data_IF_218295367527
#
_entry.id   IF_218295367527
#
_cell.length_a   1.000
_cell.length_b   1.000
_cell.length_c   1.000
_cell.angle_alpha   90.00
_cell.angle_beta   90.00
_cell.angle_gamma   90.00
#
_symmetry.space_group_name_H-M   'P 1'
#
loop_
_entity.id
_entity.type
_entity.pdbx_description
1 polymer ?
#
# COMPACT_ATOMS: atom_id res chain seq x y z
N UNK A 1 -3.36 6.77 -16.71
CA UNK A 1 -4.40 6.62 -17.09
C UNK A 1 -4.42 5.17 -17.60
N UNK A 2 -3.65 4.68 -18.46
CA UNK A 2 -4.08 2.82 -18.26
C UNK A 2 -4.27 1.70 -17.38
N UNK A 3 -2.92 2.26 -16.03
CA UNK A 3 -2.97 0.89 -15.29
C UNK A 3 -4.55 0.80 -14.40
N UNK A 4 -5.49 1.85 -14.31
CA UNK A 4 -6.72 1.28 -13.60
C UNK A 4 -7.65 0.64 -14.60
N UNK A 5 -7.65 0.94 -16.04
CA UNK A 5 -8.41 -0.33 -16.70
C UNK A 5 -7.70 -1.50 -16.95
N UNK A 6 -6.49 -1.81 -16.69
CA UNK A 6 -6.40 -3.26 -16.81
C UNK A 6 -6.45 -4.03 -15.84
N UNK A 7 -6.64 -3.35 -14.14
CA UNK A 7 -7.20 -3.76 -12.87
C UNK A 7 -8.69 -4.00 -13.01
N UNK A 8 -9.15 -2.62 -13.42
CA UNK A 8 -11.02 -3.72 -13.84
C UNK A 8 -10.93 -4.19 -14.72
N UNK A 9 -10.51 -4.43 -15.38
CA UNK A 9 -10.26 -5.64 -16.62
C UNK A 9 -10.11 -6.89 -15.93
N UNK A 10 -9.34 -7.12 -15.17
CA UNK A 10 -8.52 -7.99 -14.38
C UNK A 10 -9.69 -9.09 -13.17
N UNK A 11 -10.04 -7.48 -12.45
CA UNK A 11 -11.27 -8.18 -11.73
C UNK A 11 -12.58 -8.31 -12.26
N UNK A 12 -12.77 -7.79 -13.35
CA UNK A 12 -14.15 -8.35 -14.07
C UNK A 12 -14.09 -9.60 -14.91
N UNK A 13 -12.49 -10.21 -15.27
CA UNK A 13 -12.06 -11.55 -15.75
C UNK A 13 -12.55 -12.64 -14.24
N UNK A 14 -12.36 -12.43 -12.95
CA UNK A 14 -12.35 -13.20 -12.16
C UNK A 14 -13.28 -13.51 -11.54
N UNK A 15 -14.32 -12.45 -11.60
CA UNK A 15 -15.99 -12.30 -11.45
C UNK A 15 -16.77 -12.76 -12.63
N UNK A 16 -16.30 -13.43 -13.90
CA UNK A 16 -16.57 -14.00 -15.08
C UNK A 16 -17.99 -13.15 -15.89
N UNK A 17 -17.62 -12.18 -15.69
CA UNK A 17 -18.48 -11.35 -16.49
C UNK A 17 -18.47 -10.57 -17.17
N UNK A 18 -16.86 -10.94 -17.96
CA UNK A 18 -16.36 -10.29 -19.58
C UNK A 18 -16.82 -11.43 -20.24
N UNK A 19 -16.99 -12.66 -20.02
CA UNK A 19 -17.15 -14.26 -21.28
C UNK A 19 -18.59 -14.43 -21.90
N UNK A 20 -19.54 -13.77 -21.52
CA UNK A 20 -21.08 -13.29 -22.26
C UNK A 20 -20.90 -12.98 -23.65
N UNK A 21 -20.19 -14.23 -25.09
CA UNK A 21 -20.46 -14.21 -26.20
C UNK A 21 -22.08 -14.12 -26.55
N UNK A 22 -22.74 -12.81 -26.58
CA UNK A 22 -24.01 -12.97 -26.83
C UNK A 22 -24.22 -12.97 -28.43
N UNK A 23 -24.83 -14.01 -29.13
CA UNK A 23 -24.36 -14.20 -30.59
C UNK A 23 -25.64 -12.64 -31.12
N UNK A 24 -25.75 -12.21 -31.96
CA UNK A 24 -26.26 -11.51 -32.57
C UNK A 24 -26.66 -9.80 -32.13
N UNK A 25 -25.96 -9.10 -31.24
CA UNK A 25 -26.19 -7.86 -30.90
C UNK A 25 -24.56 -6.84 -31.44
N UNK A 26 -24.97 -5.79 -31.66
CA UNK A 26 -23.92 -4.96 -32.25
C UNK A 26 -23.29 -4.41 -31.41
N UNK A 27 -21.52 -4.63 -32.23
CA UNK A 27 -20.35 -4.25 -31.38
C UNK A 27 -20.05 -3.02 -30.73
N UNK A 28 -21.02 -2.24 -31.21
CA UNK A 28 -21.06 -0.98 -30.28
C UNK A 28 -22.22 -1.07 -28.55
N UNK A 29 -23.42 -1.91 -28.78
CA UNK A 29 -24.09 -2.03 -27.67
C UNK A 29 -23.04 -3.01 -27.06
N UNK A 30 -22.59 -3.76 -27.16
CA UNK A 30 -21.39 -5.17 -26.16
C UNK A 30 -20.33 -4.22 -25.50
N UNK A 31 -20.02 -3.37 -26.61
CA UNK A 31 -18.83 -2.20 -25.39
C UNK A 31 -19.47 -1.84 -24.36
N UNK A 32 -20.55 -1.01 -24.89
CA UNK A 32 -21.34 0.09 -23.84
C UNK A 32 -22.00 -1.01 -22.23
N UNK A 33 -21.79 -1.93 -22.68
CA UNK A 33 -22.41 -3.27 -21.37
C UNK A 33 -20.82 -3.18 -20.98
N UNK A 34 -20.31 -3.24 -21.59
CA UNK A 34 -18.90 -4.04 -21.03
C UNK A 34 -18.07 -2.70 -20.01
N UNK A 35 -18.45 -1.60 -20.36
CA UNK A 35 -18.03 -0.06 -20.00
C UNK A 35 -18.85 0.19 -18.87
N UNK A 36 -20.05 -0.42 -19.28
CA UNK A 36 -21.13 -0.14 -17.77
C UNK A 36 -20.44 -0.98 -16.45
N UNK A 37 -20.16 -2.10 -16.97
CA UNK A 37 -19.80 -3.33 -15.83
C UNK A 37 -18.44 -3.16 -15.22
N UNK A 38 -17.31 -2.16 -16.25
CA UNK A 38 -16.75 -1.54 -15.65
C UNK A 38 -16.81 -0.77 -14.61
N UNK A 39 -17.59 0.49 -15.40
CA UNK A 39 -17.35 1.53 -14.37
C UNK A 39 -18.35 0.95 -12.86
N UNK A 40 -19.30 0.22 -12.74
CA UNK A 40 -19.75 -0.18 -11.58
C UNK A 40 -19.13 -1.00 -11.13
N UNK A 41 -18.41 -1.92 -11.14
CA UNK A 41 -16.52 -2.38 -11.05
C UNK A 41 -16.09 -1.26 -10.24
N UNK A 42 -15.53 -0.14 -11.05
CA UNK A 42 -14.74 0.42 -11.07
C UNK A 42 -14.78 1.86 -9.64
N UNK A 43 -16.72 1.89 -9.48
CA UNK A 43 -17.33 2.25 -8.30
C UNK A 43 -17.39 1.54 -6.73
N UNK A 44 -17.61 0.33 -6.75
CA UNK A 44 -17.80 -0.71 -6.21
C UNK A 44 -16.23 -1.18 -5.69
N UNK A 45 -15.19 -0.85 -6.36
CA UNK A 45 -13.48 -0.95 -5.94
C UNK A 45 -12.99 -0.07 -5.53
N UNK A 46 -13.39 1.42 -5.62
CA UNK A 46 -12.79 2.46 -5.49
C UNK A 46 -12.64 2.97 -3.85
N UNK A 47 -12.41 1.80 -3.22
CA UNK A 47 -11.72 2.20 -2.18
C UNK A 47 -9.93 1.94 -1.68
N UNK A 48 -9.53 3.29 -1.72
CA UNK A 48 -8.21 3.29 -0.71
C UNK A 48 -6.83 2.79 -1.41
N UNK A 49 -6.98 3.51 -2.73
CA UNK A 49 -5.07 3.56 -3.42
C UNK A 49 -5.09 4.74 -4.07
N UNK A 50 -5.78 5.51 -4.11
CA UNK A 50 -6.04 6.32 -5.54
C UNK A 50 -6.19 8.02 -5.00
N UNK A 51 -5.57 8.62 -3.63
CA UNK A 51 -5.73 9.84 -3.42
C UNK A 51 -7.49 10.66 -3.33
N UNK A 52 -8.71 10.27 -3.90
CA UNK A 52 -9.79 10.50 -3.82
C UNK A 52 -10.42 9.68 -2.92
N UNK A 53 -10.65 9.47 -1.89
CA UNK A 53 -11.73 9.17 -0.81
C UNK A 53 -12.92 10.36 -0.99
N UNK A 54 -14.03 9.67 -0.80
CA UNK A 54 -15.43 10.60 -0.23
C UNK A 54 -14.68 11.63 0.70
N UNK A 55 -15.13 13.16 0.34
CA UNK A 55 -14.48 13.85 1.47
C UNK A 55 -15.11 13.93 2.44
N UNK A 56 -14.62 13.76 3.75
CA UNK A 56 -15.26 13.00 5.13
C UNK A 56 -15.48 14.99 5.41
N UNK A 57 -16.61 14.66 6.66
CA UNK A 57 -16.53 15.66 7.29
C UNK A 57 -15.29 16.75 8.13
N UNK A 58 -14.48 15.71 8.06
CA UNK A 58 -13.16 16.08 8.78
C UNK A 58 -12.19 16.65 7.93
N UNK A 59 -12.49 16.76 6.54
CA UNK A 59 -11.77 17.56 5.26
C UNK A 59 -11.97 19.19 5.48
N UNK A 60 -12.90 19.33 5.72
CA UNK A 60 -13.27 20.51 5.84
C UNK A 60 -11.98 21.78 6.99
N UNK A 61 -11.49 22.20 5.94
CA UNK A 61 -10.30 22.81 6.72
C UNK A 61 -10.74 23.32 8.42
N UNK A 62 -12.01 24.08 8.30
CA UNK A 62 -12.26 25.12 9.18
C UNK A 62 -12.41 24.25 10.95
N UNK A 63 -12.89 22.96 10.23
CA UNK A 63 -13.45 21.92 11.54
C UNK A 63 -11.46 21.23 12.06
N UNK A 64 -10.90 20.92 11.36
CA UNK A 64 -8.93 20.71 11.25
C UNK A 64 -8.57 21.79 12.08
N UNK A 65 -8.72 23.16 12.24
CA UNK A 65 -8.12 24.30 13.03
C UNK A 65 -8.84 24.82 13.85
N UNK A 66 -10.19 23.89 14.32
CA UNK A 66 -10.59 24.20 15.61
C UNK A 66 -10.39 22.70 16.46
N UNK A 67 -10.06 21.67 16.06
CA UNK A 67 -9.91 20.77 16.89
C UNK A 67 -8.30 20.44 16.55
N UNK A 68 -7.58 20.86 16.09
CA UNK A 68 -5.60 20.96 15.86
C UNK A 68 -5.62 20.54 17.27
N UNK A 69 -5.46 22.01 17.90
CA UNK A 69 -5.10 22.08 19.27
C UNK A 69 -5.27 21.16 19.84
N UNK A 70 -6.74 20.67 20.23
CA UNK A 70 -7.02 19.39 21.15
C UNK A 70 -6.75 18.22 20.78
N UNK A 71 -6.20 18.12 19.64
CA UNK A 71 -4.92 16.84 19.11
C UNK A 71 -3.97 16.84 19.42
N UNK A 72 -3.78 18.01 19.42
CA UNK A 72 -1.88 18.24 20.04
C UNK A 72 -1.83 18.14 20.96
N UNK A 73 -2.54 18.73 21.95
CA UNK A 73 -2.70 18.09 23.18
C UNK A 73 -2.74 17.03 24.09
N UNK A 74 -3.66 16.16 23.25
CA UNK A 74 -3.82 14.65 23.58
C UNK A 74 -2.82 14.02 22.86
N UNK A 75 -2.07 14.64 21.78
CA UNK A 75 -0.92 13.10 21.38
C UNK A 75 0.54 14.14 22.19
N UNK A 76 0.28 15.22 23.05
CA UNK A 76 1.59 15.51 23.70
C UNK A 76 1.44 14.68 25.24
N UNK A 77 0.24 14.89 25.47
CA UNK A 77 0.36 14.09 27.09
C UNK A 77 0.29 12.25 26.69
N UNK A 78 0.07 11.79 25.02
CA UNK A 78 0.08 10.17 25.35
C UNK A 78 2.11 10.19 25.10
N UNK A 79 2.22 11.12 24.62
CA UNK A 79 4.19 11.09 24.17
C UNK A 79 4.56 11.53 25.60
N UNK A 80 4.10 12.13 26.69
CA UNK A 80 5.06 12.58 27.87
C UNK A 80 4.68 10.72 28.69
N UNK A 81 3.42 10.44 28.91
CA UNK A 81 3.36 9.14 29.56
C UNK A 81 4.38 7.86 28.32
N UNK A 82 4.21 7.80 27.37
CA UNK A 82 5.37 7.14 26.77
C UNK A 82 6.74 7.30 27.25
N UNK A 83 7.11 8.57 27.30
CA UNK A 83 8.88 9.09 27.53
C UNK A 83 8.54 8.61 28.96
N UNK A 84 7.92 9.00 29.45
CA UNK A 84 7.92 8.35 31.47
C UNK A 84 8.27 7.00 31.71
N UNK A 85 7.16 6.07 30.51
CA UNK A 85 7.11 5.10 30.80
C UNK A 85 8.75 3.85 30.79
N UNK A 86 8.35 4.20 29.44
CA UNK A 86 9.90 4.00 28.39
C UNK A 86 11.37 4.36 29.18
N UNK A 87 11.37 5.66 29.22
CA UNK A 87 12.64 6.62 29.39
C UNK A 87 12.76 6.55 31.10
N UNK A 88 11.90 6.41 31.79
CA UNK A 88 11.91 6.96 32.97
C UNK A 88 11.87 5.61 34.32
N UNK A 89 11.08 4.98 33.96
CA UNK A 89 10.56 3.72 34.25
C UNK A 89 11.17 2.65 33.93
N UNK A 90 12.07 2.76 32.86
CA UNK A 90 12.68 1.38 32.23
C UNK A 90 11.93 0.02 32.06
N UNK A 91 10.53 0.07 31.51
CA UNK A 91 9.91 -0.75 31.29
C UNK A 91 9.56 -1.44 30.02
N UNK A 92 9.18 -2.85 30.14
CA UNK A 92 9.66 -3.54 29.06
C UNK A 92 8.22 -3.24 28.24
N UNK A 93 8.58 -3.04 27.30
CA UNK A 93 7.39 -2.45 25.80
C UNK A 93 6.21 -3.93 26.38
N UNK A 94 4.80 -2.80 26.53
CA UNK A 94 3.78 -4.07 26.62
C UNK A 94 3.62 -4.72 25.15
N UNK A 95 2.99 -5.91 25.25
CA UNK A 95 2.91 -6.48 23.62
C UNK A 95 1.99 -5.59 22.51
N UNK A 96 1.06 -4.51 23.23
CA UNK A 96 0.44 -3.50 22.43
C UNK A 96 1.57 -1.98 21.47
N UNK A 97 2.23 -1.73 22.89
CA UNK A 97 3.51 -1.55 22.70
C UNK A 97 4.59 -1.80 21.36
N UNK A 98 4.69 -2.95 21.88
CA UNK A 98 5.19 -4.04 20.56
C UNK A 98 4.87 -3.82 18.76
N UNK A 99 4.01 -4.11 19.18
CA UNK A 99 2.75 -4.06 17.87
C UNK A 99 2.81 -2.52 17.47
N UNK A 100 2.72 -1.26 18.13
CA UNK A 100 2.89 0.02 17.69
C UNK A 100 4.46 0.50 16.57
N UNK A 101 5.12 0.01 17.63
CA UNK A 101 6.53 0.46 17.18
C UNK A 101 6.71 -0.26 16.16
N UNK A 102 6.74 -1.75 15.97
CA UNK A 102 6.88 -2.43 14.49
C UNK A 102 6.50 -1.82 13.81
N UNK A 103 4.92 -1.83 13.85
CA UNK A 103 4.60 -1.00 12.55
C UNK A 103 4.87 0.36 12.06
N UNK A 104 4.77 1.21 13.21
CA UNK A 104 5.66 2.36 12.85
C UNK A 104 6.93 2.62 11.74
N UNK A 105 7.69 1.64 12.25
CA UNK A 105 8.81 1.38 11.61
C UNK A 105 8.65 0.84 10.56
N UNK A 106 8.04 -0.11 9.99
CA UNK A 106 7.56 -0.82 8.69
C UNK A 106 6.50 0.30 7.72
N UNK A 107 6.27 1.81 8.71
CA UNK A 107 5.48 2.63 7.99
C UNK A 107 4.37 1.93 7.31
N UNK A 108 3.57 1.48 7.83
CA UNK A 108 2.29 0.45 7.54
C UNK A 108 1.53 1.07 8.10
N UNK A 109 0.17 1.86 7.18
CA UNK A 109 -1.03 1.76 7.63
C UNK A 109 -1.83 1.27 8.98
N UNK A 110 -2.73 1.36 9.51
CA UNK A 110 -3.56 0.83 10.02
C UNK A 110 -3.93 -0.34 10.10
N UNK A 111 -4.76 0.26 8.80
CA UNK A 111 -5.47 -0.87 8.14
C UNK A 111 -4.98 -1.73 7.09
N UNK A 112 -3.50 -1.35 6.70
CA UNK A 112 -2.51 -2.00 6.30
C UNK A 112 -1.97 -3.10 7.38
N UNK A 113 -1.67 -2.96 8.41
CA UNK A 113 -1.47 -3.63 9.63
C UNK A 113 -2.31 -4.89 9.78
N UNK A 114 -3.62 -4.35 9.76
CA UNK A 114 -4.71 -5.08 10.52
C UNK A 114 -5.16 -6.07 8.92
N UNK A 115 -4.96 -5.42 7.84
CA UNK A 115 -5.52 -6.49 6.45
C UNK A 115 -4.30 -7.38 6.18
N UNK A 116 -3.12 -7.46 7.04
CA UNK A 116 -2.21 -8.48 6.96
C UNK A 116 -2.71 -9.79 7.51
N UNK A 117 -1.61 -10.71 7.27
CA UNK A 117 -2.27 -12.40 7.90
C UNK A 117 -1.84 -12.13 9.05
N UNK A 118 -2.58 -12.87 9.84
CA UNK A 118 -2.15 -13.14 11.67
C UNK A 118 -0.57 -13.51 11.73
N UNK A 119 -0.60 -14.59 10.71
CA UNK A 119 1.13 -15.40 10.82
C UNK A 119 2.22 -14.70 10.52
N UNK A 120 1.94 -13.58 9.57
CA UNK A 120 3.00 -12.93 8.99
C UNK A 120 3.20 -11.63 10.55
N UNK A 121 2.34 -11.14 10.83
CA UNK A 121 2.08 -10.15 12.44
C UNK A 121 2.69 -11.00 13.31
N UNK A 122 2.77 -12.08 13.66
CA UNK A 122 3.52 -12.68 14.66
C UNK A 122 4.49 -13.02 14.20
N UNK A 123 5.35 -13.41 13.11
CA UNK A 123 6.32 -13.47 12.80
C UNK A 123 7.11 -12.46 12.87
N UNK A 124 6.51 -10.89 12.35
CA UNK A 124 7.25 -9.85 12.03
C UNK A 124 7.47 -9.61 14.45
N UNK A 125 6.65 -9.74 14.90
CA UNK A 125 6.26 -9.26 16.29
C UNK A 125 7.63 -10.80 17.09
N UNK A 126 7.88 -12.08 16.86
CA UNK A 126 8.90 -12.91 17.01
C UNK A 126 10.29 -12.58 16.52
N UNK A 127 10.20 -11.93 15.61
CA UNK A 127 11.61 -11.03 15.11
C UNK A 127 12.20 -9.93 15.58
N UNK A 128 11.54 -9.67 16.87
CA UNK A 128 11.73 -8.25 17.47
C UNK A 128 11.84 -6.91 16.78
N UNK A 129 11.34 -6.90 15.88
CA UNK A 129 11.25 -5.54 14.96
C UNK A 129 11.15 -4.39 15.97
N UNK A 130 10.93 -4.25 16.99
CA UNK A 130 10.81 -3.11 17.68
C UNK A 130 11.89 -2.83 18.55
N UNK A 131 13.25 -3.91 18.23
CA UNK A 131 14.83 -3.45 18.41
C UNK A 131 15.44 -3.21 16.94
N UNK A 132 16.30 -1.98 16.92
CA UNK A 132 17.02 -1.34 15.65
C UNK A 132 17.29 -1.99 15.33
N UNK A 133 18.45 -2.80 15.90
CA UNK A 133 19.31 -3.82 15.07
C UNK A 133 18.51 -4.95 14.53
N UNK A 134 17.46 -5.67 15.08
CA UNK A 134 17.14 -6.97 14.06
C UNK A 134 15.75 -5.90 13.32
N UNK A 135 15.78 -4.97 13.48
CA UNK A 135 15.08 -4.22 12.06
C UNK A 135 15.68 -3.93 11.50
N UNK A 136 17.46 -3.63 10.89
CA UNK A 136 17.98 -3.35 10.60
C UNK A 136 18.92 -4.87 9.32
N UNK A 137 18.46 -5.64 10.56
CA UNK A 137 18.90 -7.20 10.05
C UNK A 137 18.01 -7.28 9.16
N UNK A 138 16.44 -7.07 9.19
CA UNK A 138 15.27 -7.37 8.10
C UNK A 138 15.30 -6.83 7.50
N UNK A 139 15.45 -5.83 6.95
CA UNK A 139 15.44 -4.69 6.15
C UNK A 139 16.74 -4.80 4.80
N UNK A 140 17.91 -5.41 5.52
CA UNK A 140 18.95 -5.69 4.42
C UNK A 140 18.66 -6.75 3.95
N UNK A 141 17.74 -8.25 4.87
CA UNK A 141 17.49 -9.49 4.35
C UNK A 141 16.38 -9.13 3.16
N UNK A 142 15.78 -8.23 3.66
CA UNK A 142 14.19 -8.01 2.34
C UNK A 142 14.86 -6.78 1.17
N UNK A 143 16.22 -6.40 1.22
CA UNK A 143 16.98 -5.66 0.18
C UNK A 143 17.58 -7.08 -0.65
N UNK A 144 17.69 -7.80 -0.07
CA UNK A 144 18.69 -8.86 -0.59
C UNK A 144 17.90 -10.30 -1.54
N UNK A 145 16.67 -10.27 -0.42
CA UNK A 145 15.47 -10.92 -1.50
C UNK A 145 15.00 -10.22 -2.70
N UNK A 146 14.77 -8.95 -2.35
CA UNK A 146 14.38 -8.37 -3.62
C UNK A 146 15.76 -8.09 -4.90
N UNK A 147 16.91 -7.58 -4.46
CA UNK A 147 17.78 -7.99 -5.29
C UNK A 147 18.14 -9.51 -5.97
N UNK A 148 17.71 -9.98 -5.43
CA UNK A 148 17.89 -11.83 -6.03
C UNK A 148 16.64 -12.20 -6.30
N UNK A 149 15.29 -11.61 -6.46
CA UNK A 149 14.50 -11.89 -7.32
C UNK A 149 14.42 -10.97 -8.57
N UNK A 150 14.81 -9.85 -8.67
CA UNK A 150 15.08 -9.21 -9.48
C UNK A 150 16.01 -9.54 -10.46
N UNK A 151 17.11 -10.20 -9.99
CA UNK A 151 18.53 -11.00 -10.41
C UNK A 151 18.14 -11.79 -11.40
N UNK A 152 17.14 -12.73 -10.99
CA UNK A 152 16.19 -14.38 -11.25
C UNK A 152 15.57 -13.72 -12.23
N UNK A 153 15.10 -12.96 -12.26
CA UNK A 153 13.71 -12.26 -13.26
C UNK A 153 14.49 -11.95 -14.43
N UNK A 154 13.99 -12.87 -15.40
CA UNK A 154 14.20 -12.58 -16.97
C UNK A 154 13.95 -11.01 -17.72
N UNK A 155 12.90 -10.46 -16.55
CA UNK A 155 12.37 -9.32 -17.37
C UNK A 155 13.08 -8.38 -16.83
N UNK A 156 13.62 -8.40 -15.51
CA UNK A 156 14.47 -7.58 -15.11
C UNK A 156 16.00 -7.30 -16.15
N UNK A 157 16.31 -9.06 -16.20
CA UNK A 157 17.92 -9.32 -16.97
C UNK A 157 17.78 -8.52 -18.79
N UNK A 158 16.29 -8.86 -19.14
CA UNK A 158 15.96 -8.04 -20.43
C UNK A 158 16.31 -6.31 -20.63
N UNK A 159 15.49 -5.90 -19.33
CA UNK A 159 15.29 -4.46 -19.06
C UNK A 159 16.94 -3.96 -19.16
N UNK A 160 17.89 -4.22 -18.05
CA UNK A 160 18.78 -4.31 -17.80
C UNK A 160 20.28 -4.35 -19.09
N UNK A 161 19.79 -4.96 -20.60
CA UNK A 161 20.52 -5.01 -21.46
C UNK A 161 20.26 -4.11 -22.45
N UNK A 162 18.29 -3.69 -22.31
CA UNK A 162 17.81 -2.54 -23.37
C UNK A 162 18.85 -1.03 -22.62
N UNK A 163 18.53 -1.08 -21.50
CA UNK A 163 19.22 -0.03 -20.64
C UNK A 163 20.70 0.06 -21.02
N UNK A 164 21.34 -0.41 -20.92
CA UNK A 164 22.72 -0.94 -21.45
C UNK A 164 22.99 -0.39 -22.84
N UNK A 165 21.89 -1.32 -23.65
CA UNK A 165 22.78 -0.67 -24.97
C UNK A 165 21.56 0.62 -25.63
N UNK A 166 20.76 1.36 -25.50
CA UNK A 166 20.35 2.21 -25.34
C UNK A 166 20.93 3.64 -24.68
N UNK A 167 21.65 3.33 -23.85
CA UNK A 167 22.82 4.51 -23.40
C UNK A 167 23.80 5.04 -24.31
N UNK A 168 23.65 4.47 -25.13
CA UNK A 168 24.95 4.63 -26.75
C UNK A 168 23.92 5.85 -27.67
N UNK A 169 22.14 5.34 -27.90
CA UNK A 169 21.35 6.45 -28.86
C UNK A 169 20.78 7.29 -28.40
N UNK A 170 21.40 8.92 -28.46
CA UNK A 170 20.99 9.99 -28.43
C UNK A 170 19.78 9.86 -29.10
N UNK A 171 18.76 9.66 -28.70
CA UNK A 171 17.06 9.63 -29.31
C UNK A 171 17.35 11.48 -29.06
N UNK A 172 17.29 11.87 -30.30
CA UNK A 172 16.79 12.94 -30.55
C UNK A 172 15.33 12.63 -30.73
N UNK A 173 14.30 13.28 -29.76
CA UNK A 173 12.68 13.29 -30.41
C UNK A 173 12.73 14.44 -31.14
N UNK A 174 11.81 13.57 -32.75
CA UNK A 174 11.58 14.67 -33.52
C UNK A 174 10.07 14.86 -33.21
#
# INVERSE_FOLDING_TARGET
MPHYRTRAKGIARERGLLDRKKKGVLKEDLKAEEEATLRSILEENIDVVGGYSKPQVWDVLWFTIVFSPYWGVMYGIWKAKWVWRYRVKGQDYSEEDREYITRKRLKLSENHWKAMPEEKRSELLERELWVEANFNQYKTEQEDEMKTKLASSGKYKMYRRYMKNNKNRMTFED
#
